data_IF_257648865245
#
_entry.id   IF_257648865245
#
_cell.length_a   1.000
_cell.length_b   1.000
_cell.length_c   1.000
_cell.angle_alpha   90.00
_cell.angle_beta   90.00
_cell.angle_gamma   90.00
#
_symmetry.space_group_name_H-M   'P 1'
#
loop_
_entity.id
_entity.type
_entity.pdbx_description
1 polymer ?
#
# COMPACT_ATOMS: atom_id res chain seq x y z
N UNK A 1 -4.68 -4.42 -34.22
CA UNK A 1 -6.40 -5.32 -34.02
C UNK A 1 -5.30 -5.70 -32.62
N UNK A 2 -5.24 -6.16 -31.61
CA UNK A 2 -5.05 -6.47 -30.27
C UNK A 2 -5.44 -8.02 -30.22
N UNK A 3 -4.68 -9.13 -30.81
CA UNK A 3 -5.68 -10.46 -30.53
C UNK A 3 -6.16 -10.36 -28.87
N UNK A 4 -7.02 -11.16 -28.66
CA UNK A 4 -7.65 -11.31 -27.26
C UNK A 4 -6.28 -12.49 -26.54
N UNK A 5 -6.08 -12.19 -25.43
CA UNK A 5 -4.99 -13.26 -24.67
C UNK A 5 -5.92 -13.68 -23.17
N UNK A 6 -5.27 -14.95 -22.76
CA UNK A 6 -5.24 -15.08 -21.44
C UNK A 6 -4.04 -15.10 -20.42
N UNK A 7 -4.07 -15.08 -19.30
CA UNK A 7 -2.74 -15.16 -18.29
C UNK A 7 -2.78 -16.17 -17.51
N UNK A 8 -2.02 -17.04 -17.07
CA UNK A 8 -2.12 -17.68 -16.27
C UNK A 8 -1.00 -18.10 -15.16
N UNK A 9 -1.18 -18.25 -14.02
CA UNK A 9 0.09 -18.36 -12.97
C UNK A 9 0.14 -20.16 -12.46
N UNK A 10 1.59 -20.25 -11.68
CA UNK A 10 1.34 -21.54 -10.96
C UNK A 10 1.34 -21.27 -9.81
N UNK A 11 0.89 -22.32 -8.63
CA UNK A 11 0.35 -22.43 -7.09
C UNK A 11 1.73 -22.12 -7.01
N UNK A 12 2.79 -22.24 -7.45
CA UNK A 12 4.42 -22.74 -6.91
C UNK A 12 4.74 -21.19 -6.96
N UNK A 13 4.77 -20.77 -7.93
CA UNK A 13 5.43 -19.70 -8.82
C UNK A 13 4.57 -18.07 -8.56
N UNK A 14 3.71 -17.84 -8.12
CA UNK A 14 2.83 -16.66 -7.78
C UNK A 14 3.14 -16.22 -7.04
N UNK A 15 4.27 -16.19 -6.15
CA UNK A 15 4.56 -15.50 -5.50
C UNK A 15 5.84 -14.39 -6.27
N UNK A 16 6.32 -15.32 -6.60
CA UNK A 16 7.36 -15.12 -7.99
C UNK A 16 7.12 -14.35 -8.85
N UNK A 17 5.92 -13.82 -9.18
CA UNK A 17 5.79 -13.00 -9.73
C UNK A 17 5.45 -13.75 -11.44
N UNK A 18 5.99 -14.92 -11.74
CA UNK A 18 5.89 -15.68 -12.94
C UNK A 18 4.58 -15.81 -13.62
N UNK A 19 4.12 -15.18 -15.16
CA UNK A 19 3.21 -15.08 -15.74
C UNK A 19 3.36 -15.75 -17.18
N UNK A 20 2.45 -16.52 -17.75
CA UNK A 20 2.49 -17.23 -19.13
C UNK A 20 1.14 -16.74 -19.76
N UNK A 21 1.33 -15.67 -20.93
CA UNK A 21 0.32 -15.44 -21.80
C UNK A 21 -0.33 -16.27 -22.87
N UNK A 22 -1.38 -16.51 -23.53
CA UNK A 22 -1.74 -17.10 -24.30
C UNK A 22 -2.81 -16.62 -25.38
N UNK A 23 -3.06 -16.79 -26.29
CA UNK A 23 -3.84 -16.16 -27.35
C UNK A 23 -5.27 -17.12 -26.81
N UNK A 24 -6.36 -16.38 -26.37
CA UNK A 24 -7.23 -16.71 -26.09
C UNK A 24 -8.55 -15.94 -25.58
N UNK A 25 -9.65 -15.96 -25.77
CA UNK A 25 -10.72 -14.70 -24.53
C UNK A 25 -11.58 -15.48 -23.63
N UNK A 26 -10.99 -17.02 -23.14
CA UNK A 26 -11.62 -17.62 -22.26
C UNK A 26 -10.53 -18.37 -21.27
N UNK A 27 -10.77 -19.12 -19.92
CA UNK A 27 -10.20 -19.97 -19.62
C UNK A 27 -11.34 -21.13 -20.21
N UNK A 28 -10.44 -21.83 -20.96
CA UNK A 28 -10.72 -23.31 -21.23
C UNK A 28 -9.36 -24.39 -21.39
N UNK A 29 -9.89 -25.79 -21.49
CA UNK A 29 -8.70 -27.09 -21.67
C UNK A 29 -7.39 -26.17 -22.94
N UNK A 30 -7.82 -25.90 -23.99
CA UNK A 30 -7.05 -25.58 -24.97
C UNK A 30 -6.16 -24.44 -24.52
N UNK A 31 -6.92 -23.43 -24.00
CA UNK A 31 -5.79 -22.40 -24.00
C UNK A 31 -4.79 -22.71 -21.89
N UNK A 32 -5.20 -23.66 -21.32
CA UNK A 32 -4.41 -23.84 -20.29
C UNK A 32 -3.77 -25.24 -21.20
N UNK A 33 -3.66 -26.19 -22.01
CA UNK A 33 -2.92 -26.74 -22.75
C UNK A 33 -1.88 -26.25 -23.34
N UNK A 34 -1.91 -24.83 -24.09
CA UNK A 34 -1.12 -23.83 -24.50
C UNK A 34 -0.39 -23.28 -23.39
N UNK A 35 -0.76 -22.91 -22.42
CA UNK A 35 -0.04 -22.16 -21.49
C UNK A 35 1.01 -23.19 -20.68
N UNK A 36 0.96 -24.64 -20.85
CA UNK A 36 2.00 -25.64 -20.31
C UNK A 36 2.48 -25.69 -21.74
N UNK A 37 2.34 -25.97 -22.81
CA UNK A 37 3.32 -26.02 -23.73
C UNK A 37 4.31 -24.44 -23.66
N UNK A 38 4.18 -23.24 -23.34
CA UNK A 38 5.10 -21.96 -23.19
C UNK A 38 5.55 -22.38 -21.89
N UNK A 39 5.17 -22.80 -21.23
CA UNK A 39 6.40 -22.52 -19.72
C UNK A 39 7.48 -24.22 -20.37
N UNK A 40 6.82 -24.96 -20.55
CA UNK A 40 7.88 -25.78 -21.11
C UNK A 40 9.14 -25.55 -22.31
N UNK A 41 8.14 -24.87 -23.39
CA UNK A 41 8.98 -23.82 -23.87
C UNK A 41 9.89 -22.66 -23.54
N UNK A 42 9.76 -22.30 -22.62
CA UNK A 42 10.65 -21.29 -21.82
C UNK A 42 11.61 -22.05 -20.57
N UNK A 43 11.46 -23.00 -20.07
CA UNK A 43 11.75 -24.15 -19.39
C UNK A 43 13.20 -25.00 -20.29
N UNK A 44 13.02 -25.01 -21.72
CA UNK A 44 13.98 -25.50 -22.90
C UNK A 44 15.18 -24.30 -23.27
N UNK A 45 14.25 -23.05 -22.57
CA UNK A 45 15.32 -21.33 -23.43
C UNK A 45 16.28 -21.37 -22.44
N UNK A 46 17.61 -21.61 -22.62
CA UNK A 46 18.91 -21.54 -21.93
C UNK A 46 18.87 -20.12 -21.34
N UNK A 47 18.45 -19.40 -21.90
CA UNK A 47 18.38 -17.50 -22.04
C UNK A 47 17.10 -17.21 -20.97
N UNK A 48 16.76 -17.76 -20.47
CA UNK A 48 15.44 -17.63 -19.59
C UNK A 48 15.68 -18.15 -18.44
N UNK A 49 15.63 -17.54 -17.36
CA UNK A 49 16.03 -18.02 -16.21
C UNK A 49 14.61 -17.96 -14.81
N UNK A 50 13.92 -17.41 -15.23
CA UNK A 50 12.37 -17.79 -14.95
C UNK A 50 11.23 -18.88 -14.34
N UNK A 51 11.91 -19.91 -15.11
CA UNK A 51 11.67 -21.15 -14.72
C UNK A 51 12.51 -21.58 -15.19
N UNK A 52 12.50 -23.21 -14.12
CA UNK A 52 13.72 -24.46 -14.79
C UNK A 52 13.39 -25.45 -14.06
N UNK A 53 13.64 -27.07 -14.40
CA UNK A 53 13.06 -27.71 -14.01
C UNK A 53 13.06 -28.03 -12.17
N UNK A 54 13.71 -27.28 -11.63
CA UNK A 54 13.53 -27.56 -9.88
C UNK A 54 12.29 -26.67 -9.51
N UNK A 55 11.69 -26.02 -10.82
CA UNK A 55 10.43 -24.73 -10.30
C UNK A 55 9.33 -25.56 -9.75
N UNK A 56 9.31 -27.00 -10.86
CA UNK A 56 8.29 -28.11 -10.65
C UNK A 56 8.37 -29.29 -9.76
N UNK A 57 9.05 -29.66 -9.18
CA UNK A 57 9.72 -30.87 -8.61
C UNK A 57 8.31 -31.80 -8.63
N UNK A 58 7.37 -31.38 -7.95
CA UNK A 58 5.96 -32.15 -7.87
C UNK A 58 5.24 -32.72 -8.75
N UNK A 59 5.73 -32.06 -10.39
CA UNK A 59 4.75 -32.03 -11.29
C UNK A 59 4.27 -30.67 -11.92
N UNK A 60 4.13 -30.42 -13.21
CA UNK A 60 2.76 -29.26 -13.38
C UNK A 60 1.66 -29.70 -14.72
N UNK A 61 0.77 -29.73 -13.89
CA UNK A 61 -0.82 -29.81 -14.73
C UNK A 61 -1.41 -28.73 -15.24
N UNK A 62 -2.61 -29.16 -15.94
CA UNK A 62 -3.65 -27.86 -16.36
C UNK A 62 -4.36 -27.66 -14.98
N UNK A 63 -4.79 -28.09 -14.16
CA UNK A 63 -5.57 -28.02 -12.70
C UNK A 63 -4.45 -27.13 -11.38
N UNK A 64 -3.21 -26.97 -12.11
CA UNK A 64 -1.91 -26.29 -11.32
C UNK A 64 -2.23 -24.49 -11.73
N UNK A 65 -2.66 -25.11 -12.99
CA UNK A 65 -2.85 -23.17 -13.61
C UNK A 65 -3.68 -22.64 -12.88
N UNK A 66 -3.42 -21.73 -12.38
CA UNK A 66 -4.35 -20.04 -11.52
C UNK A 66 -4.80 -19.37 -13.15
N UNK A 67 -5.99 -19.11 -13.64
CA UNK A 67 -6.12 -18.34 -13.92
C UNK A 67 -5.68 -17.08 -13.49
N UNK A 68 -4.99 -16.10 -14.15
CA UNK A 68 -5.15 -14.59 -13.38
C UNK A 68 -6.33 -14.11 -14.45
N UNK A 69 -7.05 -13.77 -13.66
CA UNK A 69 -7.81 -12.55 -14.45
C UNK A 69 -6.82 -11.60 -14.87
N UNK A 70 -6.97 -10.82 -15.77
CA UNK A 70 -6.00 -9.90 -16.02
C UNK A 70 -6.28 -8.99 -15.36
N UNK A 71 -5.59 -8.58 -14.45
CA UNK A 71 -5.22 -7.20 -13.99
C UNK A 71 -4.95 -6.52 -15.61
N UNK A 72 -6.34 -5.65 -15.35
CA UNK A 72 -6.80 -5.38 -17.59
C UNK A 72 -5.37 -5.02 -17.89
N UNK A 73 -4.57 -5.63 -18.35
CA UNK A 73 -3.60 -5.24 -19.49
C UNK A 73 -4.64 -4.97 -20.39
N UNK A 74 -5.55 -3.86 -20.32
CA UNK A 74 -5.85 -2.92 -21.10
C UNK A 74 -4.60 -2.51 -20.72
N UNK A 75 -3.47 -1.52 -21.55
CA UNK A 75 -3.07 -0.57 -21.73
C UNK A 75 -4.19 0.33 -20.71
N UNK A 76 -4.33 0.37 -19.51
CA UNK A 76 -4.32 2.15 -18.71
C UNK A 76 -3.20 2.49 -19.35
N UNK A 77 -3.57 3.15 -20.50
CA UNK A 77 -2.58 4.39 -21.39
C UNK A 77 -3.62 5.24 -21.22
N UNK A 78 -3.19 6.16 -19.78
CA UNK A 78 -3.98 7.05 -19.76
C UNK A 78 -4.47 7.50 -18.05
N UNK A 79 -4.96 8.07 -17.79
CA UNK A 79 -5.29 8.84 -16.05
C UNK A 79 -5.55 7.05 -15.40
N UNK A 80 -6.52 6.31 -15.84
CA UNK A 80 -6.56 5.15 -14.74
C UNK A 80 -5.23 4.37 -14.32
N UNK A 81 -4.06 4.47 -15.04
CA UNK A 81 -2.77 3.87 -14.47
C UNK A 81 -2.13 4.58 -13.87
N UNK A 82 -2.38 6.00 -13.88
CA UNK A 82 -1.83 6.86 -13.47
C UNK A 82 -2.56 7.36 -11.72
N UNK A 83 -3.22 6.85 -11.72
CA UNK A 83 -4.26 6.89 -10.61
C UNK A 83 -4.00 5.24 -9.55
N UNK A 84 -3.53 4.36 -10.27
CA UNK A 84 -3.06 3.32 -9.79
C UNK A 84 -1.31 3.33 -9.23
N UNK A 85 -0.95 3.76 -9.85
CA UNK A 85 0.43 4.26 -9.77
C UNK A 85 0.81 5.12 -8.03
N UNK A 86 -0.47 6.20 -8.21
CA UNK A 86 -0.17 7.55 -7.36
C UNK A 86 -1.12 6.38 -5.97
N UNK A 87 -1.75 5.67 -6.08
CA UNK A 87 -1.98 5.06 -4.89
C UNK A 87 -1.03 4.28 -4.45
N UNK A 88 -0.32 3.69 -5.44
CA UNK A 88 0.83 2.90 -4.71
C UNK A 88 1.96 3.82 -4.27
N UNK A 89 2.21 4.57 -4.72
CA UNK A 89 3.39 6.14 -4.27
C UNK A 89 3.14 6.45 -2.59
N UNK A 90 1.65 6.52 -2.51
CA UNK A 90 0.92 7.18 -0.75
C UNK A 90 0.98 5.75 -0.52
N UNK A 91 0.78 4.50 -0.85
CA UNK A 91 1.06 3.21 0.50
C UNK A 91 2.45 3.31 0.66
N UNK A 92 3.30 3.28 -0.01
CA UNK A 92 4.73 3.24 0.08
C UNK A 92 5.47 4.57 1.18
N UNK A 93 4.76 5.50 0.44
CA UNK A 93 5.20 6.74 1.37
C UNK A 93 4.71 6.43 3.05
N UNK A 94 3.12 5.98 3.21
CA UNK A 94 2.79 5.43 4.45
C UNK A 94 3.83 4.67 5.18
N UNK A 95 4.19 3.60 4.15
CA UNK A 95 5.40 2.63 5.46
C UNK A 95 6.43 3.20 5.56
N UNK A 96 7.24 4.04 4.75
CA UNK A 96 8.15 5.15 4.98
C UNK A 96 7.91 6.16 6.27
N UNK A 97 6.76 6.62 6.07
CA UNK A 97 6.58 7.38 7.40
C UNK A 97 6.73 6.48 8.82
N UNK A 98 5.87 5.27 8.63
CA UNK A 98 5.77 4.69 9.82
C UNK A 98 6.96 4.19 10.03
N UNK A 99 7.78 3.68 9.30
CA UNK A 99 9.08 3.49 9.70
C UNK A 99 10.29 4.81 10.35
N UNK A 100 10.10 5.33 9.62
CA UNK A 100 11.12 7.05 9.99
C UNK A 100 10.66 7.35 11.69
N UNK A 101 9.22 7.38 12.13
CA UNK A 101 8.63 7.72 13.20
C UNK A 101 8.85 6.64 14.25
N UNK A 102 9.12 5.08 13.89
CA UNK A 102 9.63 4.13 14.72
C UNK A 102 10.89 4.60 14.82
N UNK A 103 12.09 4.74 14.44
CA UNK A 103 13.68 4.86 14.36
C UNK A 103 13.55 6.15 15.38
N UNK A 104 12.58 7.16 14.51
CA UNK A 104 12.79 8.67 15.42
C UNK A 104 12.59 8.46 17.01
N UNK A 105 11.46 7.67 17.02
CA UNK A 105 11.24 7.27 18.74
C UNK A 105 12.21 6.55 19.31
N UNK A 106 13.11 5.68 19.00
CA UNK A 106 14.30 4.91 19.31
C UNK A 106 15.04 5.92 19.72
N UNK A 107 15.76 6.73 18.73
CA UNK A 107 17.27 7.81 18.37
C UNK A 107 16.39 9.26 19.27
N UNK A 108 15.19 9.83 19.75
CA UNK A 108 14.93 10.69 20.58
C UNK A 108 15.71 10.77 22.01
N UNK A 109 15.43 9.27 22.13
CA UNK A 109 16.15 9.21 23.51
C UNK A 109 17.58 8.66 23.74
N UNK A 110 18.33 9.23 22.73
CA UNK A 110 19.79 9.66 22.48
C UNK A 110 19.67 10.91 22.61
N UNK A 111 19.24 11.84 22.50
CA UNK A 111 19.40 12.98 22.45
C UNK A 111 20.09 13.81 23.44
N UNK A 112 20.34 12.96 24.67
CA UNK A 112 20.43 13.81 25.36
C UNK A 112 21.89 13.61 25.43
N UNK A 113 22.44 12.29 24.98
CA UNK A 113 23.51 11.88 25.70
C UNK A 113 24.38 12.72 24.31
N UNK A 114 23.85 12.41 22.97
CA UNK A 114 24.37 13.46 21.81
C UNK A 114 24.83 14.61 22.43
N UNK A 115 23.56 15.61 23.01
CA UNK A 115 24.13 17.03 23.33
C UNK A 115 25.07 17.05 23.99
N UNK A 116 24.97 15.85 25.24
CA UNK A 116 26.24 16.43 26.44
C UNK A 116 27.87 15.99 25.92
N UNK A 117 27.88 15.31 24.74
CA UNK A 117 29.28 14.99 23.86
C UNK A 117 29.70 16.36 23.13
N UNK A 118 28.55 17.37 22.71
CA UNK A 118 29.18 18.79 22.39
C UNK A 118 29.35 19.78 23.36
N UNK A 119 29.02 19.19 24.84
CA UNK A 119 29.06 20.05 25.99
C UNK A 119 30.22 20.26 26.60
N UNK A 120 30.55 21.65 27.12
CA UNK A 120 32.08 21.88 27.74
C UNK A 120 32.03 20.86 29.00
N UNK A 121 31.07 20.09 29.79
CA UNK A 121 31.07 19.33 30.69
C UNK A 121 31.62 18.34 30.63
N UNK A 122 31.97 17.94 31.87
CA UNK A 122 32.46 15.95 31.82
C UNK A 122 31.21 15.43 31.62
N UNK A 123 31.15 14.61 30.91
CA UNK A 123 30.12 13.32 30.52
C UNK A 123 29.90 12.46 31.81
N UNK A 124 28.34 12.09 32.29
CA UNK A 124 28.40 11.37 33.40
C UNK A 124 28.57 9.56 33.14
N UNK A 125 29.01 9.19 34.28
CA UNK A 125 28.61 7.32 34.13
C UNK A 125 27.68 7.24 33.09
N UNK A 126 26.30 7.42 33.09
CA UNK A 126 25.55 6.67 32.45
C UNK A 126 25.46 7.43 30.50
N UNK A 127 26.11 8.88 30.94
CA UNK A 127 26.20 8.82 28.93
C UNK A 127 27.69 8.34 28.70
N UNK A 128 28.81 8.27 29.77
CA UNK A 128 29.52 7.59 28.87
C UNK A 128 29.12 5.74 28.36
N UNK A 129 28.48 5.11 29.35
CA UNK A 129 27.74 4.02 29.00
C UNK A 129 27.30 3.93 28.18
N UNK A 130 25.77 4.30 27.66
CA UNK A 130 25.04 5.03 26.68
C UNK A 130 26.14 5.17 25.56
N UNK A 131 27.25 6.04 25.16
CA UNK A 131 27.85 6.62 24.13
C UNK A 131 28.78 5.39 23.66
N UNK A 132 29.15 4.19 24.37
CA UNK A 132 29.70 3.48 24.14
C UNK A 132 29.75 1.94 23.80
N UNK A 133 28.01 2.12 24.16
CA UNK A 133 26.97 0.99 23.48
C UNK A 133 27.12 0.45 22.35
N UNK A 134 27.23 -0.75 21.72
CA UNK A 134 26.84 -0.90 19.87
C UNK A 134 25.85 -0.73 19.59
N UNK A 135 24.36 -0.66 20.65
CA UNK A 135 23.01 0.19 19.99
C UNK A 135 22.86 1.39 19.77
N UNK A 136 24.18 2.00 20.39
CA UNK A 136 24.28 4.02 19.88
C UNK A 136 24.25 4.13 18.72
N UNK A 137 25.17 3.67 18.47
CA UNK A 137 25.76 3.82 16.51
C UNK A 137 24.60 2.97 15.87
N UNK A 138 23.84 1.59 15.94
CA UNK A 138 22.95 1.15 15.74
C UNK A 138 21.86 2.01 15.38
N UNK A 139 21.41 2.61 16.57
CA UNK A 139 20.05 3.49 16.56
C UNK A 139 19.87 4.33 15.80
N UNK A 140 21.16 4.98 15.64
CA UNK A 140 21.74 6.41 14.78
C UNK A 140 21.19 5.99 13.41
N UNK A 141 21.87 5.10 13.26
CA UNK A 141 22.22 4.91 11.51
C UNK A 141 20.66 4.59 11.18
N UNK A 142 19.97 3.47 11.82
CA UNK A 142 18.68 3.16 11.50
C UNK A 142 17.38 4.12 11.69
N UNK A 143 17.72 5.34 12.09
CA UNK A 143 17.24 6.76 12.08
C UNK A 143 17.69 7.44 10.80
N UNK A 144 18.82 7.42 10.91
CA UNK A 144 19.39 8.57 9.17
C UNK A 144 18.97 7.57 8.07
N UNK A 145 19.07 6.23 7.93
CA UNK A 145 18.77 5.78 6.57
C UNK A 145 16.89 5.62 6.64
N UNK A 146 16.34 5.36 7.80
CA UNK A 146 14.92 5.75 7.64
C UNK A 146 14.69 7.14 7.59
N UNK A 147 15.47 7.87 8.06
CA UNK A 147 14.90 9.56 7.28
C UNK A 147 15.23 9.76 6.10
N UNK A 148 16.29 9.45 5.41
CA UNK A 148 16.97 9.86 4.36
C UNK A 148 15.96 8.86 3.56
N UNK A 149 15.35 7.77 3.33
CA UNK A 149 13.87 7.25 2.66
C UNK A 149 13.17 7.44 2.60
N UNK A 150 12.48 8.68 3.63
CA UNK A 150 11.28 9.01 3.55
C UNK A 150 11.84 10.32 2.73
N UNK A 151 12.36 11.36 3.21
CA UNK A 151 13.18 12.36 2.69
C UNK A 151 13.25 11.99 1.24
N UNK A 152 13.97 11.37 0.84
CA UNK A 152 14.15 11.03 -1.13
C UNK A 152 12.92 10.41 -1.71
N UNK A 153 11.85 9.57 -1.06
CA UNK A 153 10.66 9.04 -1.65
C UNK A 153 9.47 10.47 -1.63
N UNK A 154 9.83 11.32 0.02
CA UNK A 154 8.61 12.43 -0.18
C UNK A 154 7.89 13.00 -1.41
N UNK A 155 9.45 13.34 -2.66
CA UNK A 155 8.44 14.31 -3.36
C UNK A 155 7.94 13.43 -4.50
N UNK A 156 8.40 12.40 -4.57
CA UNK A 156 7.74 11.33 -5.91
C UNK A 156 6.19 10.89 -5.02
N UNK A 157 5.53 10.89 -3.65
CA UNK A 157 4.34 11.02 -3.46
C UNK A 157 4.02 12.09 -3.20
N UNK A 158 4.12 13.19 -3.10
CA UNK A 158 3.37 14.16 -3.17
C UNK A 158 3.41 14.37 -4.74
N UNK A 159 3.69 14.29 -5.94
CA UNK A 159 3.45 14.71 -7.60
C UNK A 159 2.41 13.07 -7.65
N UNK A 160 2.75 12.09 -7.02
CA UNK A 160 1.89 10.82 -6.73
C UNK A 160 0.02 11.87 -6.42
N UNK A 161 0.36 12.49 -5.33
CA UNK A 161 -0.80 13.08 -4.53
C UNK A 161 -1.60 14.09 -5.44
N UNK A 162 -1.10 14.56 -6.36
CA UNK A 162 -1.67 15.62 -7.18
C UNK A 162 -2.43 15.17 -8.06
N UNK A 163 -1.88 13.77 -8.88
CA UNK A 163 -2.55 12.90 -9.64
C UNK A 163 -4.22 11.96 -9.40
N UNK A 164 -3.99 11.89 -7.62
CA UNK A 164 -4.86 10.93 -7.29
C UNK A 164 -5.57 12.01 -6.56
N UNK A 165 -5.46 12.72 -5.74
CA UNK A 165 -6.32 14.04 -5.18
C UNK A 165 -7.65 14.58 -5.24
N UNK A 166 -7.64 14.61 -6.65
CA UNK A 166 -9.00 15.29 -7.93
C UNK A 166 -9.64 13.59 -7.97
N UNK A 167 -9.21 12.68 -7.89
CA UNK A 167 -9.51 11.44 -8.45
C UNK A 167 -10.64 10.82 -7.14
N UNK A 168 -10.17 11.43 -5.63
CA UNK A 168 -10.95 11.26 -4.85
C UNK A 168 -12.35 11.46 -4.76
N UNK A 169 -13.21 10.70 -3.92
CA UNK A 169 -14.42 11.58 -3.26
C UNK A 169 -14.43 12.24 -3.15
N UNK A 170 -15.46 13.69 -3.16
CA UNK A 170 -15.33 14.93 -2.31
C UNK A 170 -15.12 14.77 -0.63
N UNK A 171 -14.12 15.51 0.13
CA UNK A 171 -14.01 15.00 1.75
C UNK A 171 -15.59 15.05 1.78
N UNK A 172 -16.04 14.53 2.55
CA UNK A 172 -17.93 14.62 3.19
C UNK A 172 -17.39 15.64 4.63
N UNK A 173 -16.19 16.67 4.58
CA UNK A 173 -16.79 17.23 5.22
C UNK A 173 -16.60 19.35 5.29
N UNK A 174 -16.87 19.09 3.62
CA UNK A 174 -16.95 20.28 3.24
C UNK A 174 -18.31 20.17 2.41
N UNK A 175 -18.98 19.98 3.11
CA UNK A 175 -20.92 20.61 2.28
C UNK A 175 -22.08 20.27 3.35
N UNK A 176 -21.79 21.78 4.68
CA UNK A 176 -22.89 21.89 5.03
C UNK A 176 -22.86 23.74 5.40
N UNK A 177 -22.93 24.50 4.67
CA UNK A 177 -22.80 25.75 5.03
C UNK A 177 -24.49 26.36 5.51
N UNK A 178 -24.42 26.38 6.90
CA UNK A 178 -25.38 26.58 7.69
C UNK A 178 -25.90 27.81 7.20
N UNK A 179 -26.71 27.88 6.43
CA UNK A 179 -28.04 28.67 5.91
C UNK A 179 -29.37 28.72 6.03
N UNK A 180 -30.01 28.53 7.04
CA UNK A 180 -30.85 29.48 7.26
C UNK A 180 -32.43 28.46 7.58
N UNK A 181 -32.89 27.67 9.08
CA UNK A 181 -34.16 27.65 8.70
C UNK A 181 -34.36 27.95 10.24
N UNK A 182 -34.59 29.45 10.79
CA UNK A 182 -35.44 29.83 12.05
C UNK A 182 -36.58 29.40 11.77
N UNK A 183 -37.24 28.15 12.03
CA UNK A 183 -38.70 27.73 12.19
C UNK A 183 -38.71 28.09 13.99
N UNK A 184 -39.09 28.92 13.83
CA UNK A 184 -39.87 29.68 15.12
C UNK A 184 -41.26 28.66 15.18
N UNK A 185 -41.77 28.11 16.06
CA UNK A 185 -43.04 27.40 15.90
C UNK A 185 -43.00 27.42 17.45
N UNK A 186 -44.31 28.55 18.03
CA UNK A 186 -45.10 28.68 18.51
C UNK A 186 -45.99 28.02 19.37
N UNK A 187 -45.60 26.90 20.55
CA UNK A 187 -46.86 26.04 21.06
C UNK A 187 -47.70 27.23 22.01
N UNK A 188 -48.96 27.40 21.19
CA UNK A 188 -49.81 27.73 21.37
C UNK A 188 -51.28 26.83 21.63
N UNK A 189 -52.37 26.64 22.30
CA UNK A 189 -53.26 25.80 22.86
C UNK A 189 -53.32 23.86 22.91
N UNK A 190 -53.75 23.11 23.82
CA UNK A 190 -54.94 23.93 24.80
C UNK A 190 -55.87 22.79 24.49
N UNK A 191 -56.64 21.87 25.44
CA UNK A 191 -57.76 21.57 25.84
C UNK A 191 -58.09 19.39 25.47
N UNK A 192 -57.74 19.15 27.17
CA UNK A 192 -59.20 18.38 27.36
C UNK A 192 -58.96 18.44 28.94
N UNK A 193 -60.21 18.94 29.29
CA UNK A 193 -60.82 18.65 30.53
C UNK A 193 -62.12 17.99 30.62
N UNK A 194 -62.09 16.94 31.02
CA UNK A 194 -63.08 16.33 31.69
C UNK A 194 -63.39 16.59 33.22
N UNK A 195 -63.79 17.58 33.52
CA UNK A 195 -65.02 17.60 34.86
C UNK A 195 -66.53 16.64 34.75
N UNK A 196 -67.08 16.00 35.78
CA UNK A 196 -66.84 16.32 37.29
C UNK A 196 -67.35 14.93 37.95
N UNK A 197 -67.03 14.56 39.21
CA UNK A 197 -67.92 14.62 40.19
C UNK A 197 -67.70 14.60 41.92
N UNK A 198 -68.16 16.01 42.25
CA UNK A 198 -68.12 16.00 44.06
C UNK A 198 -69.00 15.01 44.71
N UNK A 199 -68.92 14.35 45.43
CA UNK A 199 -69.76 14.74 46.98
C UNK A 199 -68.66 14.18 48.40
#
# INVERSE_FOLDING_TARGET
>A
MSKATVQYTTKDLKELGFIVEVPGRTDNAKNRAKALEEIQRRMEDSEDTTVNEDSFADGLSADDLILVEPLATGSTEGEEAEIIQSVKAIASLASLKVNFELAYQQAVELRPVIEALFSPDRLTPEHMKLATDRNFAKTLTKFAEAKAAYDQYLPIAQEAWEILEPALPPSQHQANPLGSEVVEHTQSNGKNGVVVNES
#
